data_IF_117006474638
#
_entry.id   IF_117006474638
#
_cell.length_a   1.000
_cell.length_b   1.000
_cell.length_c   1.000
_cell.angle_alpha   90.00
_cell.angle_beta   90.00
_cell.angle_gamma   90.00
#
_symmetry.space_group_name_H-M   'P 1'
#
loop_
_entity.id
_entity.type
_entity.pdbx_description
1 polymer ?
#
# COMPACT_ATOMS: atom_id res chain seq x y z
N UNK A 1 14.26 -11.79 -14.03
CA UNK A 1 14.95 -12.89 -12.94
C UNK A 1 16.02 -11.90 -12.42
N UNK A 2 17.48 -12.14 -13.59
CA UNK A 2 18.54 -11.29 -12.38
C UNK A 2 18.55 -9.88 -12.20
N UNK A 3 17.84 -8.88 -13.44
CA UNK A 3 17.61 -7.91 -13.13
C UNK A 3 16.98 -7.08 -12.07
N UNK A 4 15.97 -8.45 -11.37
CA UNK A 4 15.59 -7.96 -10.25
C UNK A 4 15.63 -8.77 -8.94
N UNK A 5 16.95 -9.31 -9.03
CA UNK A 5 17.44 -10.03 -7.81
C UNK A 5 17.30 -11.27 -7.15
N UNK A 6 16.51 -12.12 -8.25
CA UNK A 6 15.59 -12.67 -7.81
C UNK A 6 16.99 -13.93 -7.40
N UNK A 7 16.79 -14.72 -6.08
CA UNK A 7 17.88 -16.17 -6.12
C UNK A 7 16.73 -17.34 -5.87
N UNK A 8 17.55 -18.30 -6.50
CA UNK A 8 16.36 -19.33 -6.39
C UNK A 8 16.86 -20.84 -5.52
N UNK A 9 16.27 -21.45 -4.62
CA UNK A 9 16.83 -22.43 -3.62
C UNK A 9 17.71 -23.21 -4.55
N UNK A 10 17.62 -23.83 -6.01
CA UNK A 10 17.87 -24.98 -6.35
C UNK A 10 17.32 -24.92 -8.32
N UNK A 11 17.96 -25.25 -8.88
CA UNK A 11 17.76 -25.16 -10.39
C UNK A 11 16.01 -25.90 -10.67
N UNK A 12 15.90 -26.24 -10.12
CA UNK A 12 14.65 -27.16 -10.26
C UNK A 12 13.59 -26.10 -10.28
N UNK A 13 13.30 -25.44 -9.12
CA UNK A 13 12.55 -24.02 -8.98
C UNK A 13 12.66 -22.67 -9.53
N UNK A 14 14.54 -22.84 -10.23
CA UNK A 14 14.36 -21.75 -11.09
C UNK A 14 13.91 -21.86 -12.86
N UNK A 15 13.70 -23.45 -12.80
CA UNK A 15 12.84 -23.60 -13.86
C UNK A 15 11.39 -23.68 -13.68
N UNK A 16 10.94 -24.11 -12.91
CA UNK A 16 9.40 -23.55 -12.32
C UNK A 16 9.54 -22.30 -12.52
N UNK A 17 9.96 -21.47 -12.07
CA UNK A 17 9.94 -19.90 -11.91
C UNK A 17 9.74 -19.86 -13.54
N UNK A 18 10.84 -19.92 -13.65
CA UNK A 18 11.11 -19.43 -15.90
C UNK A 18 10.11 -19.22 -16.01
N UNK A 19 9.51 -20.95 -15.87
CA UNK A 19 8.31 -21.45 -16.69
C UNK A 19 6.78 -20.12 -16.44
N UNK A 20 6.41 -19.71 -15.15
CA UNK A 20 5.76 -18.94 -14.25
C UNK A 20 6.21 -17.49 -15.00
N UNK A 21 6.84 -17.45 -15.37
CA UNK A 21 7.47 -16.33 -15.87
C UNK A 21 7.53 -15.79 -17.45
N UNK A 22 7.40 -17.26 -18.45
CA UNK A 22 6.84 -17.09 -19.65
C UNK A 22 5.59 -16.90 -19.89
N UNK A 23 4.63 -17.37 -18.91
CA UNK A 23 3.25 -17.36 -19.14
C UNK A 23 2.88 -16.31 -18.52
N UNK A 24 3.24 -15.44 -18.06
CA UNK A 24 3.20 -14.36 -17.64
C UNK A 24 3.53 -12.78 -18.54
N UNK A 25 4.90 -13.28 -18.72
CA UNK A 25 4.94 -12.26 -20.09
C UNK A 25 4.32 -12.60 -21.21
N UNK A 26 3.52 -13.52 -21.39
CA UNK A 26 2.33 -14.15 -22.62
C UNK A 26 1.34 -13.35 -22.28
N UNK A 27 0.86 -13.54 -21.04
CA UNK A 27 -0.38 -12.61 -20.75
C UNK A 27 -0.20 -10.80 -20.59
N UNK A 28 1.11 -10.71 -20.32
CA UNK A 28 1.41 -9.38 -20.72
C UNK A 28 1.20 -8.51 -22.08
N UNK A 29 2.03 -9.16 -22.70
CA UNK A 29 1.94 -9.25 -24.31
C UNK A 29 0.74 -9.08 -25.04
N UNK A 30 0.40 -10.61 -24.33
CA UNK A 30 -1.22 -10.43 -24.95
C UNK A 30 -2.31 -9.06 -24.61
N UNK A 31 -2.16 -9.05 -23.60
CA UNK A 31 -3.14 -7.62 -22.79
C UNK A 31 -2.68 -6.22 -23.76
N UNK A 32 -1.33 -5.87 -23.71
CA UNK A 32 -1.07 -4.81 -24.14
C UNK A 32 -1.68 -4.88 -26.04
N UNK A 33 -1.47 -6.06 -26.27
CA UNK A 33 -1.62 -5.94 -27.73
C UNK A 33 -3.16 -5.69 -28.19
N UNK A 34 -4.02 -6.00 -27.49
CA UNK A 34 -5.35 -5.89 -27.43
C UNK A 34 -5.64 -4.37 -27.65
N UNK A 35 -4.79 -3.82 -26.32
CA UNK A 35 -5.24 -1.96 -26.73
C UNK A 35 -6.54 -1.77 -26.21
N UNK A 36 -7.01 -2.39 -25.93
CA UNK A 36 -8.77 -2.25 -25.23
C UNK A 36 -8.70 -1.30 -24.16
N UNK A 37 -8.11 -1.56 -23.05
CA UNK A 37 -7.73 -0.62 -21.78
C UNK A 37 -6.79 0.36 -22.11
N UNK A 38 -7.60 1.17 -20.80
CA UNK A 38 -6.69 2.84 -20.68
C UNK A 38 -5.63 2.97 -19.99
N UNK A 39 -5.33 0.88 -19.53
CA UNK A 39 -4.27 1.03 -19.00
C UNK A 39 -2.93 -0.18 -18.88
N UNK A 40 -1.63 -0.47 -18.89
CA UNK A 40 -0.93 -1.13 -19.80
C UNK A 40 -0.21 -1.84 -18.43
N UNK A 41 0.49 -3.26 -19.09
CA UNK A 41 1.01 -3.85 -18.39
C UNK A 41 2.53 -3.53 -18.55
N UNK A 42 3.28 -4.27 -16.99
CA UNK A 42 4.82 -4.46 -17.31
C UNK A 42 5.33 -5.60 -16.49
N UNK A 43 6.50 -5.81 -17.09
CA UNK A 43 7.68 -6.83 -16.68
C UNK A 43 7.76 -6.06 -15.53
N UNK A 44 7.34 -7.02 -14.34
CA UNK A 44 7.93 -6.28 -13.20
C UNK A 44 8.46 -7.30 -11.97
N UNK A 45 9.27 -7.45 -10.86
CA UNK A 45 9.59 -8.15 -9.78
C UNK A 45 9.06 -9.35 -9.34
N UNK A 46 7.60 -9.37 -9.76
CA UNK A 46 6.43 -10.30 -9.70
C UNK A 46 6.07 -10.94 -10.68
N UNK A 47 6.82 -10.61 -12.11
CA UNK A 47 6.89 -11.68 -12.97
C UNK A 47 6.96 -13.60 -13.08
N UNK A 48 7.88 -13.76 -12.19
CA UNK A 48 8.37 -14.67 -11.62
C UNK A 48 7.30 -15.60 -10.90
N UNK A 49 5.93 -15.12 -10.47
CA UNK A 49 4.75 -15.36 -9.26
C UNK A 49 3.97 -15.62 -10.08
N UNK A 50 2.85 -16.51 -9.23
CA UNK A 50 1.43 -16.67 -9.76
C UNK A 50 0.88 -15.60 -9.13
N UNK A 51 -0.91 -15.87 -9.14
CA UNK A 51 -1.61 -14.89 -8.67
C UNK A 51 -1.95 -15.02 -7.48
N UNK A 52 -1.53 -16.60 -6.94
CA UNK A 52 -1.89 -16.72 -5.42
C UNK A 52 -0.61 -16.50 -4.99
N UNK A 53 0.54 -17.02 -5.04
CA UNK A 53 1.74 -16.28 -4.64
C UNK A 53 2.04 -14.90 -4.56
N UNK A 54 1.52 -14.08 -5.77
CA UNK A 54 1.34 -12.59 -5.07
C UNK A 54 0.58 -12.41 -4.20
N UNK A 55 -0.26 -12.67 -3.72
CA UNK A 55 -2.28 -12.47 -2.95
C UNK A 55 -1.25 -13.02 -1.63
N UNK A 56 -1.18 -14.24 -1.65
CA UNK A 56 -0.52 -14.12 -0.03
C UNK A 56 1.04 -14.03 0.16
N UNK A 57 1.18 -13.29 -0.51
CA UNK A 57 3.02 -12.66 0.18
C UNK A 57 2.81 -11.25 0.30
N UNK A 58 1.86 -10.78 -0.80
CA UNK A 58 1.68 -8.93 -0.97
C UNK A 58 0.26 -8.18 -0.67
N UNK A 59 -0.70 -8.89 -0.37
CA UNK A 59 -2.45 -8.46 0.24
C UNK A 59 -2.60 -8.81 1.47
N UNK A 60 -1.39 -8.96 2.42
CA UNK A 60 -1.98 -8.63 3.83
C UNK A 60 -2.15 -7.55 4.00
N UNK A 61 -2.87 -6.89 4.76
CA UNK A 61 -3.69 -5.30 5.03
C UNK A 61 -2.80 -5.13 6.33
N UNK A 62 -1.21 -4.61 6.06
CA UNK A 62 -0.19 -3.99 7.04
C UNK A 62 -0.67 -2.88 7.57
N UNK A 63 -0.49 -3.22 9.06
CA UNK A 63 -1.21 -2.04 9.93
C UNK A 63 0.00 -1.06 10.11
N UNK A 64 0.75 -1.01 9.75
CA UNK A 64 2.00 -0.09 10.08
C UNK A 64 1.80 0.89 8.84
N UNK A 65 1.54 0.46 7.93
CA UNK A 65 2.57 1.75 6.25
C UNK A 65 1.04 1.95 6.53
N UNK A 66 -0.25 2.31 6.60
CA UNK A 66 -1.33 3.62 6.05
C UNK A 66 -0.91 4.45 7.36
N UNK A 67 -0.92 4.89 8.08
CA UNK A 67 -1.01 5.41 9.06
C UNK A 67 0.61 6.79 9.06
N UNK A 68 1.70 5.46 8.40
CA UNK A 68 2.93 6.32 8.68
C UNK A 68 3.01 7.00 7.27
N UNK A 69 2.27 7.17 6.72
CA UNK A 69 2.65 7.71 5.41
C UNK A 69 1.27 8.97 4.81
N UNK A 70 0.02 8.79 5.55
CA UNK A 70 -0.59 9.49 5.84
C UNK A 70 -0.36 11.21 6.87
N UNK A 71 0.34 10.10 8.02
CA UNK A 71 0.61 11.27 8.88
C UNK A 71 2.13 11.92 8.80
N UNK A 72 3.35 11.10 8.13
CA UNK A 72 3.98 12.02 7.65
C UNK A 72 4.03 12.89 6.76
N UNK A 73 3.03 12.91 6.04
CA UNK A 73 2.64 14.04 4.76
C UNK A 73 1.60 14.93 5.86
N UNK A 74 1.05 14.73 6.67
CA UNK A 74 0.20 15.58 7.85
C UNK A 74 1.09 16.47 8.58
N UNK A 75 1.99 15.76 9.18
CA UNK A 75 3.08 16.29 9.86
C UNK A 75 4.23 17.17 9.21
N UNK A 76 4.44 17.05 7.61
CA UNK A 76 5.18 17.72 6.82
C UNK A 76 3.93 18.81 6.64
N UNK A 77 2.93 19.53 6.44
CA UNK A 77 1.87 19.91 6.08
C UNK A 77 1.81 20.54 7.54
N UNK A 78 1.68 20.53 9.09
CA UNK A 78 1.98 21.16 9.88
C UNK A 78 3.29 21.68 10.45
N UNK A 79 4.14 20.88 10.50
CA UNK A 79 5.26 21.12 10.74
C UNK A 79 6.57 21.95 9.91
N UNK A 80 6.12 21.71 8.51
CA UNK A 80 7.28 21.69 7.56
C UNK A 80 8.52 20.58 7.48
N UNK A 81 8.63 19.41 8.47
CA UNK A 81 9.37 18.80 8.59
C UNK A 81 8.60 16.95 7.91
N UNK A 82 8.95 16.07 6.80
CA UNK A 82 8.85 15.09 6.83
C UNK A 82 9.36 14.45 7.89
N UNK A 83 8.56 13.75 8.58
CA UNK A 83 9.42 12.70 9.28
C UNK A 83 8.47 11.19 9.09
N UNK A 84 9.18 10.27 8.96
CA UNK A 84 9.23 8.76 8.92
C UNK A 84 8.93 8.11 10.26
N UNK A 85 7.64 7.69 11.01
CA UNK A 85 7.10 7.23 12.15
C UNK A 85 7.55 5.70 11.66
N UNK A 86 7.62 4.50 12.45
CA UNK A 86 7.94 3.39 12.66
C UNK A 86 6.78 2.29 12.23
N UNK A 87 6.60 2.06 11.38
CA UNK A 87 5.67 1.21 11.14
C UNK A 87 5.83 -0.46 12.20
N UNK A 88 6.59 -0.89 12.07
CA UNK A 88 7.51 -1.81 13.57
C UNK A 88 6.88 -1.66 14.84
N UNK A 89 6.47 -0.65 15.24
CA UNK A 89 6.08 0.02 16.47
C UNK A 89 4.27 -0.54 16.04
N UNK A 90 3.80 -0.19 15.42
CA UNK A 90 2.51 -0.56 14.99
C UNK A 90 2.09 -2.06 15.11
N UNK A 91 3.20 -2.79 14.11
CA UNK A 91 3.74 -4.26 14.13
C UNK A 91 3.75 -4.88 15.41
N UNK A 92 4.36 -4.34 16.65
CA UNK A 92 4.77 -4.74 17.52
C UNK A 92 4.04 -4.69 18.63
N UNK A 93 3.65 -3.61 19.11
CA UNK A 93 3.12 -3.26 20.01
C UNK A 93 1.12 -2.77 19.97
N UNK A 94 0.82 -2.54 18.68
CA UNK A 94 -0.58 -2.85 18.40
C UNK A 94 -0.92 -4.40 17.87
N UNK A 95 -1.31 -4.93 19.03
CA UNK A 95 -1.22 -6.33 18.95
C UNK A 95 -2.65 -6.49 19.94
N UNK A 96 -3.23 -5.45 19.94
CA UNK A 96 -4.88 -5.79 21.02
C UNK A 96 -6.05 -5.59 19.62
N UNK A 97 -6.87 -6.33 19.61
CA UNK A 97 -7.98 -5.49 18.95
C UNK A 97 -8.02 -7.12 17.52
N UNK A 98 -8.16 -6.61 16.26
CA UNK A 98 -7.91 -7.52 14.82
C UNK A 98 -6.83 -7.57 14.80
N UNK A 99 -6.04 -6.59 15.17
CA UNK A 99 -4.54 -6.31 14.42
C UNK A 99 -3.33 -7.55 15.01
N UNK A 100 -2.80 -8.28 14.14
CA UNK A 100 -2.08 -9.11 13.99
C UNK A 100 -0.59 -9.23 13.21
N UNK A 101 -0.51 -7.87 13.17
CA UNK A 101 1.05 -7.68 13.00
C UNK A 101 1.40 -7.64 11.68
N UNK A 102 2.41 -8.85 10.99
CA UNK A 102 2.86 -9.07 10.04
C UNK A 102 1.60 -10.14 9.19
N UNK A 103 0.56 -10.65 9.89
CA UNK A 103 -0.76 -11.20 9.28
C UNK A 103 -2.07 -9.99 9.10
N UNK A 104 -1.71 -8.82 9.67
CA UNK A 104 -2.64 -7.77 9.27
C UNK A 104 -3.43 -7.25 9.86
N UNK A 105 -4.33 -6.05 9.69
CA UNK A 105 -5.58 -5.84 10.26
C UNK A 105 -5.76 -4.37 9.88
N UNK A 106 -6.61 -3.58 10.60
CA UNK A 106 -6.96 -2.41 10.45
C UNK A 106 -6.70 -0.90 10.77
N UNK A 107 -6.89 -0.04 9.98
CA UNK A 107 -6.28 1.21 10.13
C UNK A 107 -7.03 2.44 11.20
N UNK A 108 -7.96 1.83 11.76
CA UNK A 108 -9.25 2.11 12.74
C UNK A 108 -8.70 1.90 14.16
N UNK A 109 -8.24 0.53 14.20
CA UNK A 109 -7.39 0.00 15.65
C UNK A 109 -5.50 0.59 15.73
N UNK A 110 -4.80 1.22 14.63
CA UNK A 110 -3.95 1.21 14.44
C UNK A 110 -3.98 2.90 14.58
N UNK A 111 -4.73 3.70 14.50
CA UNK A 111 -5.18 5.62 14.74
C UNK A 111 -5.61 5.15 16.24
N UNK A 112 -6.61 4.27 17.18
CA UNK A 112 -6.72 4.15 18.14
C UNK A 112 -5.54 3.80 18.85
N UNK A 113 -4.49 2.87 18.74
CA UNK A 113 -3.04 2.92 19.54
C UNK A 113 -2.03 3.69 19.56
N UNK A 114 -2.40 4.86 18.30
CA UNK A 114 -1.66 5.77 18.44
C UNK A 114 -2.11 7.13 19.09
N UNK A 115 -3.07 7.23 19.73
CA UNK A 115 -3.89 8.03 20.41
C UNK A 115 -3.84 7.30 21.37
N UNK A 116 -4.57 6.44 22.30
CA UNK A 116 -3.44 5.51 23.27
C UNK A 116 -2.46 5.69 23.64
N UNK A 117 -1.49 5.59 23.02
CA UNK A 117 0.04 5.27 23.14
C UNK A 117 0.66 7.00 23.38
N UNK A 118 -0.03 8.18 22.85
CA UNK A 118 0.82 9.23 23.02
C UNK A 118 1.16 9.66 21.97
N UNK A 119 1.14 8.80 20.91
CA UNK A 119 2.04 9.19 18.99
C UNK A 119 2.58 8.04 18.92
N UNK A 120 3.62 8.09 17.83
CA UNK A 120 4.41 7.07 17.31
C UNK A 120 5.70 7.76 17.25
N UNK A 121 6.75 6.62 17.16
CA UNK A 121 8.27 6.88 17.28
C UNK A 121 8.74 7.16 15.61
N UNK A 122 10.00 7.05 15.26
CA UNK A 122 10.54 7.72 14.24
C UNK A 122 10.61 6.16 13.89
N UNK A 123 11.34 5.89 12.31
CA UNK A 123 11.53 5.00 11.81
C UNK A 123 12.79 4.75 11.85
N UNK A 124 13.49 5.40 12.24
CA UNK A 124 14.88 5.80 12.65
C UNK A 124 15.55 5.32 13.77
N UNK A 125 14.01 5.23 14.61
CA UNK A 125 14.46 5.08 16.29
C UNK A 125 14.19 3.25 16.18
N UNK A 126 13.00 3.05 15.78
CA UNK A 126 12.42 1.29 15.71
C UNK A 126 12.15 1.24 14.59
N UNK A 127 13.36 0.42 13.54
CA UNK A 127 12.92 0.53 12.19
C UNK A 127 12.40 -0.74 12.10
N UNK A 128 11.87 -1.20 10.48
CA UNK A 128 11.03 -2.06 9.98
C UNK A 128 11.65 -3.23 9.68
N UNK A 129 11.56 -4.15 10.21
CA UNK A 129 12.26 -5.62 10.55
C UNK A 129 11.25 -6.41 9.69
N UNK A 130 10.00 -6.31 9.34
CA UNK A 130 8.72 -7.36 8.35
C UNK A 130 9.05 -8.48 8.70
N UNK A 131 9.13 -9.11 10.37
CA UNK A 131 8.28 -9.65 10.91
C UNK A 131 7.77 -9.36 12.21
N UNK A 132 6.77 -10.32 13.13
CA UNK A 132 6.29 -10.12 14.29
C UNK A 132 7.23 -10.22 15.40
N UNK A 133 7.65 -9.27 15.74
CA UNK A 133 8.48 -8.69 17.27
C UNK A 133 7.70 -8.40 18.21
N UNK A 134 8.22 -8.31 19.33
CA UNK A 134 8.06 -7.71 20.80
C UNK A 134 7.91 -6.42 21.00
N UNK A 135 6.99 -5.99 21.88
CA UNK A 135 6.88 -4.59 21.47
C UNK A 135 8.24 -3.97 22.47
N UNK A 136 8.81 -2.99 21.78
CA UNK A 136 10.09 -2.41 22.93
C UNK A 136 9.66 -0.89 23.22
N UNK A 137 9.00 -1.19 24.50
CA UNK A 137 8.30 0.24 25.03
C UNK A 137 9.41 1.21 25.77
N UNK A 138 10.88 0.57 25.43
CA UNK A 138 12.14 1.65 25.56
C UNK A 138 12.26 2.71 24.08
N UNK A 139 11.91 2.38 23.12
CA UNK A 139 11.83 2.52 21.90
C UNK A 139 10.65 3.47 21.61
N UNK A 140 9.16 2.68 21.92
CA UNK A 140 7.98 3.57 21.85
C UNK A 140 7.73 4.97 22.50
N UNK A 141 8.41 4.93 23.73
CA UNK A 141 8.73 6.29 25.00
C UNK A 141 9.11 7.25 24.29
N UNK A 142 9.99 7.37 22.86
CA UNK A 142 10.16 8.34 21.88
C UNK A 142 9.17 8.91 21.36
N UNK A 143 8.02 9.14 21.33
CA UNK A 143 7.38 9.71 20.48
C UNK A 143 7.62 11.03 19.33
N UNK A 144 7.43 10.82 18.67
CA UNK A 144 7.58 11.41 17.11
C UNK A 144 6.82 12.74 16.61
N UNK A 145 5.48 11.85 16.75
CA UNK A 145 4.49 12.54 16.08
C UNK A 145 3.51 11.87 16.98
N UNK A 146 2.12 12.97 17.08
CA UNK A 146 0.52 12.35 17.66
C UNK A 146 -0.82 12.32 16.43
N UNK A 147 -1.85 11.92 16.64
CA UNK A 147 -3.17 12.55 16.29
C UNK A 147 -3.63 12.57 17.72
N UNK A 148 -5.14 13.39 17.27
CA UNK A 148 -6.13 13.65 18.51
C UNK A 148 -7.44 12.62 17.87
N UNK A 149 -7.69 12.42 16.63
CA UNK A 149 -8.84 11.88 16.38
C UNK A 149 -8.75 10.56 14.81
N UNK A 150 -9.70 10.51 14.57
CA UNK A 150 -10.24 10.06 12.87
C UNK A 150 -11.13 10.31 12.99
N UNK A 151 -12.00 10.18 11.44
CA UNK A 151 -12.84 9.43 11.07
C UNK A 151 -12.89 9.31 9.98
N UNK A 152 -14.34 8.37 9.71
CA UNK A 152 -14.58 7.35 8.28
C UNK A 152 -15.13 8.61 7.54
N UNK A 153 -14.45 8.44 6.22
CA UNK A 153 -15.06 8.87 4.97
C UNK A 153 -16.31 8.11 4.80
N UNK A 154 -17.91 8.73 4.56
CA UNK A 154 -18.93 7.92 4.67
C UNK A 154 -18.68 6.65 3.47
N UNK A 155 -18.77 5.67 3.23
CA UNK A 155 -18.47 4.27 2.32
C UNK A 155 -19.63 4.67 1.28
N UNK A 156 -19.03 4.84 0.11
CA UNK A 156 -19.26 4.68 -1.12
C UNK A 156 -19.39 5.89 -1.67
N UNK A 157 -18.96 7.15 -1.14
CA UNK A 157 -19.43 8.41 -1.18
C UNK A 157 -18.06 9.14 -2.15
N UNK A 158 -17.70 8.81 -3.52
CA UNK A 158 -16.85 9.18 -3.95
C UNK A 158 -16.54 11.37 -3.88
N UNK A 159 -17.65 12.07 -3.13
CA UNK A 159 -17.26 13.40 -3.34
C UNK A 159 -16.93 13.50 -1.69
N UNK A 160 -17.73 12.78 -0.49
CA UNK A 160 -17.01 13.00 0.44
C UNK A 160 -15.42 12.61 0.60
N UNK A 161 -14.88 11.62 0.02
CA UNK A 161 -13.58 10.93 -0.02
C UNK A 161 -12.99 11.90 -1.32
N UNK A 162 -13.06 12.69 -1.92
CA UNK A 162 -12.57 13.45 -2.91
C UNK A 162 -12.62 15.17 -2.42
N UNK A 163 -13.51 15.59 -1.39
CA UNK A 163 -13.66 16.68 -0.46
C UNK A 163 -12.39 16.07 0.13
N UNK A 164 -12.00 14.87 0.99
CA UNK A 164 -11.28 14.69 2.12
C UNK A 164 -9.46 14.65 1.39
N UNK A 165 -9.47 14.23 0.86
CA UNK A 165 -8.40 13.86 -0.26
C UNK A 165 -7.70 15.59 -0.88
N UNK A 166 -8.83 16.07 -1.06
CA UNK A 166 -8.55 17.94 -1.20
C UNK A 166 -7.79 18.60 -0.48
N UNK A 167 -7.88 17.90 1.11
CA UNK A 167 -7.56 19.07 2.40
C UNK A 167 -6.06 17.74 2.56
N UNK A 168 -6.18 16.67 2.76
CA UNK A 168 -5.04 15.78 3.54
C UNK A 168 -4.84 14.53 2.62
N UNK A 169 -3.89 13.44 3.01
CA UNK A 169 -3.60 12.45 2.21
C UNK A 169 -4.67 12.13 3.18
N UNK A 170 -5.11 10.31 2.69
CA UNK A 170 -6.04 9.83 3.25
C UNK A 170 -5.63 8.55 3.57
N UNK A 171 -5.92 7.31 4.37
CA UNK A 171 -5.68 6.07 4.26
C UNK A 171 -6.97 5.37 3.67
N UNK A 172 -6.81 4.45 2.55
CA UNK A 172 -7.89 3.96 2.22
C UNK A 172 -7.21 2.62 1.92
N UNK A 173 -8.15 1.42 1.55
CA UNK A 173 -8.40 0.00 1.59
C UNK A 173 -9.11 0.25 0.10
N UNK A 174 -8.40 -0.88 -0.67
CA UNK A 174 -8.47 -1.46 -1.86
C UNK A 174 -8.75 -2.82 -2.03
N UNK A 175 -9.20 -4.08 -3.33
CA UNK A 175 -8.54 -4.85 -3.63
C UNK A 175 -7.80 -4.44 -4.52
N UNK A 176 -6.90 -5.55 -4.47
CA UNK A 176 -5.49 -5.71 -5.05
C UNK A 176 -4.98 -7.04 -5.68
N UNK A 177 -6.12 -8.30 -5.40
CA UNK A 177 -6.12 -8.95 -5.25
C UNK A 177 -5.91 -9.86 -6.57
N UNK A 178 -6.32 -8.97 -7.48
CA UNK A 178 -6.82 -9.56 -9.92
C UNK A 178 -5.02 -9.25 -10.16
N UNK A 179 -5.15 -10.36 -10.98
CA UNK A 179 -3.23 -10.29 -11.77
C UNK A 179 -3.34 -9.32 -12.90
N UNK A 180 -4.35 -8.04 -13.12
CA UNK A 180 -4.65 -6.92 -13.29
C UNK A 180 -3.50 -6.37 -12.56
N UNK A 181 -3.73 -6.51 -11.24
CA UNK A 181 -3.04 -5.09 -10.51
C UNK A 181 -1.59 -5.45 -10.77
N UNK A 182 -1.32 -7.05 -10.17
CA UNK A 182 -0.20 -7.18 -10.52
C UNK A 182 1.10 -6.94 -11.43
N UNK A 183 0.58 -6.69 -12.44
CA UNK A 183 1.23 -6.49 -13.29
C UNK A 183 1.28 -4.97 -14.24
N UNK A 184 0.60 -4.05 -13.30
CA UNK A 184 0.51 -3.02 -13.54
C UNK A 184 1.45 -1.88 -13.81
N UNK A 185 1.41 -1.45 -14.99
CA UNK A 185 2.63 -0.17 -15.39
C UNK A 185 2.73 0.92 -15.35
N UNK A 186 0.84 1.54 -15.80
CA UNK A 186 1.01 2.92 -15.96
C UNK A 186 -0.52 2.92 -16.95
N UNK A 187 -1.02 3.99 -16.51
CA UNK A 187 -2.28 4.73 -17.00
C UNK A 187 -3.71 4.46 -16.18
N UNK A 188 -4.77 4.83 -16.51
CA UNK A 188 -5.88 4.69 -15.77
C UNK A 188 -6.16 3.19 -15.33
N UNK A 189 -6.24 2.86 -14.13
CA UNK A 189 -6.50 1.12 -13.62
C UNK A 189 -7.93 1.28 -13.78
N UNK A 190 -8.65 0.02 -14.92
CA UNK A 190 -10.02 0.07 -14.51
C UNK A 190 -10.38 -1.34 -14.74
N UNK A 191 -9.18 -2.44 -13.97
CA UNK A 191 -9.66 -3.67 -13.83
C UNK A 191 -10.80 -4.03 -12.79
N UNK A 192 -10.96 -5.47 -13.11
CA UNK A 192 -11.97 -5.53 -11.83
C UNK A 192 -11.86 -5.05 -10.30
N UNK A 193 -11.91 -4.22 -10.08
CA UNK A 193 -12.13 -4.11 -8.45
C UNK A 193 -13.16 -4.55 -7.64
N UNK A 194 -12.82 -5.76 -6.54
CA UNK A 194 -13.59 -6.16 -5.82
C UNK A 194 -14.05 -5.51 -5.06
N UNK A 195 -14.98 -6.06 -3.78
CA UNK A 195 -15.36 -5.30 -2.39
C UNK A 195 -14.58 -6.60 -1.84
N UNK A 196 -13.52 -7.56 -1.88
CA UNK A 196 -12.85 -8.14 -0.97
C UNK A 196 -11.73 -7.39 -0.64
N UNK A 197 -11.66 -5.78 0.22
CA UNK A 197 -10.66 -5.31 -0.16
C UNK A 197 -9.38 -6.18 1.31
N UNK A 198 -8.04 -6.26 0.56
CA UNK A 198 -6.77 -6.81 1.13
C UNK A 198 -6.01 -6.07 1.36
N UNK A 199 -5.61 -4.90 0.81
CA UNK A 199 -5.02 -3.97 0.90
C UNK A 199 -4.70 -1.81 1.48
N UNK A 200 -4.35 -1.62 1.91
CA UNK A 200 -4.64 -0.63 2.41
C UNK A 200 -3.43 0.16 1.48
N UNK A 201 -3.92 2.04 1.60
CA UNK A 201 -3.24 2.66 0.49
C UNK A 201 -3.07 4.06 1.15
N UNK A 202 -2.58 4.90 0.34
CA UNK A 202 -2.91 5.98 0.80
C UNK A 202 -3.03 7.18 -0.40
N UNK A 203 -4.49 7.49 -0.69
CA UNK A 203 -4.82 8.95 -1.34
C UNK A 203 -4.12 9.31 -1.20
N UNK A 204 -3.64 10.58 -2.25
CA UNK A 204 -2.86 11.46 -2.23
C UNK A 204 -2.98 12.68 -2.99
N UNK A 205 -3.69 12.55 -3.69
CA UNK A 205 -4.64 13.46 -4.82
C UNK A 205 -5.78 12.98 -5.84
N UNK A 206 -6.27 13.74 -6.58
CA UNK A 206 -7.03 13.09 -7.26
C UNK A 206 -7.33 14.28 -8.56
N UNK A 207 -7.24 13.78 -9.81
CA UNK A 207 -8.03 14.64 -11.06
C UNK A 207 -9.24 14.35 -11.65
N UNK A 208 -8.77 14.93 -12.89
CA UNK A 208 -9.95 14.53 -13.76
C UNK A 208 -9.32 14.11 -15.32
N UNK A 209 -9.59 12.87 -15.73
CA UNK A 209 -9.57 12.90 -16.88
C UNK A 209 -9.81 13.58 -18.24
N UNK A 210 -9.27 13.25 -19.24
CA UNK A 210 -10.18 14.24 -20.41
C UNK A 210 -11.52 13.91 -20.72
N UNK A 211 -12.22 12.70 -20.52
CA UNK A 211 -13.40 12.22 -20.48
C UNK A 211 -14.16 13.12 -19.73
N UNK A 212 -13.62 13.48 -18.62
CA UNK A 212 -14.80 13.71 -17.62
C UNK A 212 -14.60 13.01 -16.42
N UNK A 213 -14.07 12.15 -16.31
CA UNK A 213 -14.07 10.96 -15.39
C UNK A 213 -13.08 11.23 -13.79
N UNK A 214 -13.59 11.29 -12.84
CA UNK A 214 -13.05 11.41 -11.31
C UNK A 214 -11.81 10.21 -11.55
N UNK A 215 -10.59 10.71 -11.07
CA UNK A 215 -9.25 9.81 -10.58
C UNK A 215 -8.62 10.37 -9.93
N UNK A 216 -8.28 8.91 -8.87
CA UNK A 216 -7.51 9.41 -7.66
C UNK A 216 -5.88 9.20 -8.03
N UNK A 217 -5.17 9.60 -7.53
CA UNK A 217 -4.07 9.27 -8.03
C UNK A 217 -3.46 8.74 -6.46
N UNK A 218 -3.11 7.42 -6.12
CA UNK A 218 -3.01 6.35 -4.77
C UNK A 218 -1.42 6.43 -5.08
N UNK A 219 -0.48 6.56 -3.96
CA UNK A 219 0.55 5.58 -3.57
C UNK A 219 0.04 4.53 -2.63
N UNK A 220 1.35 3.52 -3.17
CA UNK A 220 1.77 2.54 -3.00
C UNK A 220 2.90 2.55 -2.18
N UNK A 221 3.13 2.31 -0.85
CA UNK A 221 4.62 2.16 -0.11
C UNK A 221 4.72 1.76 1.05
N UNK A 222 5.35 0.03 0.90
CA UNK A 222 5.75 0.12 1.86
C UNK A 222 7.06 0.46 2.24
N UNK A 223 7.62 -0.26 3.22
CA UNK A 223 9.17 0.23 3.41
C UNK A 223 9.41 -1.44 3.53
N UNK A 224 9.90 -2.02 3.19
CA UNK A 224 10.94 -3.20 3.03
C UNK A 224 12.47 -2.53 3.27
N UNK A 225 12.73 -2.11 4.21
CA UNK A 225 14.15 -1.60 4.21
C UNK A 225 15.29 -3.24 3.59
N UNK A 226 15.05 -3.27 2.55
CA UNK A 226 16.18 -4.23 1.13
C UNK A 226 14.99 -4.27 0.19
N UNK A 227 14.80 -2.99 -0.63
CA UNK A 227 14.18 -3.39 -1.71
C UNK A 227 12.68 -4.07 -1.81
N UNK A 228 11.78 -3.71 -1.08
CA UNK A 228 10.64 -3.63 -1.53
C UNK A 228 9.06 -2.61 -1.32
N UNK A 229 8.40 -2.31 -2.07
CA UNK A 229 7.12 -1.78 -1.78
C UNK A 229 6.12 -2.30 -2.69
N UNK A 230 6.45 -3.02 -3.79
CA UNK A 230 6.49 -3.21 -5.25
C UNK A 230 7.37 -2.13 -5.92
N UNK A 231 8.28 -1.35 -5.65
CA UNK A 231 9.30 -0.91 -5.77
C UNK A 231 8.73 0.11 -6.72
N UNK A 232 10.19 0.69 -7.36
CA UNK A 232 9.70 1.87 -8.40
C UNK A 232 9.62 1.31 -10.16
N UNK A 233 9.45 -0.10 -9.76
CA UNK A 233 9.50 -0.95 -10.83
C UNK A 233 8.23 -1.66 -11.08
N UNK A 234 7.30 -1.18 -10.13
CA UNK A 234 6.02 -1.15 -10.18
C UNK A 234 5.47 0.19 -10.55
N UNK A 235 4.18 -0.38 -11.36
CA UNK A 235 3.22 1.19 -10.96
C UNK A 235 4.20 1.97 -11.90
N UNK A 236 3.28 3.23 -11.88
CA UNK A 236 4.00 4.50 -12.51
C UNK A 236 5.23 5.19 -11.36
N UNK A 237 6.23 4.62 -11.22
CA UNK A 237 7.10 4.65 -9.74
C UNK A 237 6.80 4.21 -8.30
N UNK A 238 5.74 3.24 -8.21
CA UNK A 238 5.26 2.60 -7.27
C UNK A 238 3.68 3.64 -6.81
N UNK A 239 3.15 3.88 -7.91
CA UNK A 239 1.77 4.68 -7.93
C UNK A 239 1.06 4.27 -8.93
N UNK A 240 -0.17 4.58 -8.74
CA UNK A 240 -1.52 4.06 -9.81
C UNK A 240 -2.55 4.92 -9.47
N UNK A 241 -2.86 5.34 -10.63
CA UNK A 241 -3.74 5.76 -10.91
C UNK A 241 -5.40 5.15 -11.40
N UNK A 242 -6.43 5.41 -10.43
CA UNK A 242 -7.27 4.22 -10.72
C UNK A 242 -8.86 5.25 -10.19
N UNK A 243 -9.91 4.80 -10.48
CA UNK A 243 -11.10 5.78 -10.66
C UNK A 243 -11.29 6.22 -9.21
N UNK A 244 -12.05 7.10 -8.62
CA UNK A 244 -12.20 7.59 -7.98
C UNK A 244 -13.61 6.75 -6.78
N UNK A 245 -14.41 6.05 -7.63
CA UNK A 245 -15.26 5.34 -7.22
C UNK A 245 -16.13 4.11 -6.26
N UNK A 246 -14.31 3.68 -5.79
CA UNK A 246 -14.20 2.39 -5.48
C UNK A 246 -13.67 2.02 -4.39
N UNK A 247 -13.71 2.50 -3.32
CA UNK A 247 -13.04 2.50 -2.15
C UNK A 247 -13.92 2.80 -0.78
N UNK A 248 -13.59 2.48 0.22
CA UNK A 248 -13.43 2.63 2.03
C UNK A 248 -12.11 3.43 2.31
N UNK A 249 -12.61 4.37 2.72
CA UNK A 249 -11.52 5.35 3.31
C UNK A 249 -11.81 5.90 4.98
N UNK A 250 -10.55 6.69 5.42
CA UNK A 250 -10.08 7.29 6.39
C UNK A 250 -9.18 8.55 6.90
N UNK A 251 -10.06 9.84 7.41
CA UNK A 251 -9.04 10.81 7.95
C UNK A 251 -8.81 10.78 9.06
N UNK A 252 -7.54 10.89 9.08
CA UNK A 252 -6.73 11.18 10.34
C UNK A 252 -6.94 12.70 10.48
N UNK A 253 -7.87 12.92 12.18
CA UNK A 253 -7.58 14.10 12.82
C UNK A 253 -6.34 14.98 13.88
N UNK A 254 -6.23 15.95 13.41
CA UNK A 254 -4.52 16.19 13.54
C UNK A 254 -4.21 17.13 14.66
#
# INVERSE_FOLDING_TARGET
MAHYGCVYKDEVEKADRYKIFKDNVEFIESFNKAGTKSYKFGINQFADLTNAEFKATRNKMLLGIFSSCSFRRDSRLKTGKLISLSEQELVDCDAAGEDQGCNGGLMDDAFTFIIKNNGLTTEANYPYQAVDGTCNTNKEASSAAKITGYEDVPANNEAALLKAVANQPVSVAIDASGSAFQFYSSGVFTGDCGTELDHGVTAVGYGTSSDGTKILYVYIRDYWLLENSWGTHWGEHGYITMYASYPTALVEDS
#
